data_IF_907316887538
#
_entry.id   IF_907316887538
#
_cell.length_a   1.000
_cell.length_b   1.000
_cell.length_c   1.000
_cell.angle_alpha   90.00
_cell.angle_beta   90.00
_cell.angle_gamma   90.00
#
_symmetry.space_group_name_H-M   'P 1'
#
loop_
_entity.id
_entity.type
_entity.pdbx_description
1 polymer ?
#
# COMPACT_ATOMS: atom_id res chain seq x y z
N UNK A 1 2.06 -6.51 12.70
CA UNK A 1 2.30 -5.25 13.87
C UNK A 1 0.51 -5.07 13.74
N UNK A 2 -0.06 -4.35 14.47
CA UNK A 2 -1.45 -3.91 14.27
C UNK A 2 -1.52 -2.16 14.04
N UNK A 3 -2.08 -1.79 12.96
CA UNK A 3 -2.20 -0.35 12.52
C UNK A 3 -2.92 0.54 13.61
N UNK A 4 -2.42 1.48 14.39
CA UNK A 4 -2.27 2.66 15.11
C UNK A 4 -3.05 3.89 14.47
N UNK A 5 -4.14 4.20 15.69
CA UNK A 5 -4.20 5.72 15.05
C UNK A 5 -3.65 6.49 14.40
N UNK A 6 -2.32 6.51 15.28
CA UNK A 6 -1.31 7.54 14.85
C UNK A 6 -0.72 7.18 13.52
N UNK A 7 -0.41 5.71 13.10
CA UNK A 7 -0.45 5.61 11.84
C UNK A 7 -1.23 6.24 10.93
N UNK A 8 -2.39 6.04 10.93
CA UNK A 8 -3.48 6.72 9.95
C UNK A 8 -2.88 8.06 9.15
N UNK A 9 -2.26 9.04 10.86
CA UNK A 9 -2.21 10.50 10.97
C UNK A 9 -0.60 11.18 9.92
N UNK A 10 0.06 9.79 9.79
CA UNK A 10 1.18 9.67 9.25
C UNK A 10 1.27 9.83 7.81
N UNK A 11 0.51 8.74 7.22
CA UNK A 11 0.15 9.35 5.62
C UNK A 11 -0.66 10.38 4.94
N UNK A 12 -1.62 11.21 5.82
CA UNK A 12 -1.52 12.71 5.17
C UNK A 12 -0.42 13.74 4.63
N UNK A 13 -0.57 13.55 3.06
CA UNK A 13 0.47 15.00 2.50
C UNK A 13 1.50 13.58 1.80
N UNK A 14 1.41 11.89 1.48
CA UNK A 14 2.04 11.73 1.50
C UNK A 14 1.40 11.54 -0.12
N UNK A 15 2.47 11.46 -1.99
CA UNK A 15 1.94 11.22 -2.80
C UNK A 15 2.27 10.08 -3.81
N UNK A 16 2.21 9.85 -4.42
CA UNK A 16 2.51 8.59 -5.52
C UNK A 16 3.82 9.05 -5.73
N UNK A 17 4.62 8.12 -5.47
CA UNK A 17 6.36 7.96 -6.16
C UNK A 17 6.30 7.05 -6.94
N UNK A 18 5.85 5.94 -7.28
CA UNK A 18 5.86 4.65 -8.21
C UNK A 18 4.94 3.69 -7.76
N UNK A 19 5.85 2.53 -8.78
CA UNK A 19 5.09 1.38 -8.36
C UNK A 19 5.99 0.25 -7.13
N UNK A 20 5.25 -1.16 -7.03
CA UNK A 20 6.22 -2.17 -6.37
C UNK A 20 5.36 -3.13 -6.72
N UNK A 21 5.86 -4.32 -7.65
CA UNK A 21 5.49 -5.79 -8.27
C UNK A 21 5.54 -6.57 -7.08
N UNK A 22 4.75 -6.98 -6.63
CA UNK A 22 4.90 -8.04 -5.07
C UNK A 22 3.41 -8.82 -5.49
N UNK A 23 3.30 -10.40 -5.01
CA UNK A 23 1.85 -10.55 -4.51
C UNK A 23 1.37 -9.92 -3.14
N UNK A 24 -0.15 -10.11 -3.71
CA UNK A 24 -0.31 -9.93 -1.90
C UNK A 24 -0.37 -10.62 -1.20
N UNK A 25 0.15 -11.48 -0.71
CA UNK A 25 0.63 -12.64 0.25
C UNK A 25 1.65 -12.10 0.66
N UNK A 26 2.80 -12.17 -0.31
CA UNK A 26 4.12 -11.47 0.09
C UNK A 26 4.34 -10.38 1.02
N UNK A 27 2.99 -9.22 0.62
CA UNK A 27 3.21 -7.45 1.01
C UNK A 27 2.39 -8.22 2.12
N UNK A 28 1.54 -8.67 2.92
CA UNK A 28 1.24 -9.61 3.89
C UNK A 28 2.27 -9.97 4.64
N UNK A 29 2.80 -11.06 4.45
CA UNK A 29 4.33 -11.86 5.33
C UNK A 29 4.95 -10.81 5.71
N UNK A 30 5.15 -9.45 4.99
CA UNK A 30 6.34 -8.59 4.93
C UNK A 30 5.47 -6.99 5.99
N UNK A 31 4.38 -7.11 6.17
CA UNK A 31 4.04 -5.46 6.35
C UNK A 31 2.91 -6.01 7.51
N UNK A 32 2.55 -7.43 7.03
CA UNK A 32 1.13 -7.56 8.52
C UNK A 32 -0.17 -7.32 7.31
N UNK A 33 -1.46 -7.53 7.89
CA UNK A 33 -2.70 -7.41 7.32
C UNK A 33 -2.67 -5.70 7.26
N UNK A 34 -3.47 -5.27 5.71
CA UNK A 34 -3.37 -4.00 4.97
C UNK A 34 -4.79 -3.54 6.08
N UNK A 35 -5.10 -1.73 6.25
CA UNK A 35 -5.98 -1.17 6.59
C UNK A 35 -7.02 -1.75 5.13
N UNK A 36 -8.02 -1.65 5.88
CA UNK A 36 -9.03 -1.38 4.69
C UNK A 36 -10.59 -1.26 5.15
N UNK A 37 -10.83 0.15 4.29
CA UNK A 37 -12.02 1.00 4.71
C UNK A 37 -13.12 0.82 3.61
N UNK A 38 -14.15 0.52 3.83
CA UNK A 38 -15.33 0.03 3.46
C UNK A 38 -16.11 1.61 2.58
N UNK A 39 -15.61 2.70 3.34
CA UNK A 39 -16.16 4.04 2.41
C UNK A 39 -15.33 4.57 1.77
N UNK A 40 -14.14 3.77 1.44
CA UNK A 40 -12.65 4.07 0.45
C UNK A 40 -13.50 3.45 -1.20
N UNK A 41 -14.38 4.47 -1.57
CA UNK A 41 -14.27 4.25 -3.51
C UNK A 41 -13.30 3.90 -4.33
N UNK A 42 -11.75 3.90 -3.97
CA UNK A 42 -10.87 4.06 -4.53
C UNK A 42 -9.90 3.13 -4.67
N UNK A 43 -9.75 2.50 -3.31
CA UNK A 43 -8.59 1.48 -2.92
C UNK A 43 -9.25 0.37 -2.17
N UNK A 44 -9.14 -0.74 -2.44
CA UNK A 44 -9.30 -2.12 -1.32
C UNK A 44 -8.68 -1.78 -0.04
N UNK A 45 -7.51 -2.03 -0.37
CA UNK A 45 -6.33 -2.26 0.96
C UNK A 45 -5.48 -0.93 0.88
N UNK A 46 -4.75 -0.73 1.79
CA UNK A 46 -3.70 0.06 1.95
C UNK A 46 -2.84 -0.14 3.21
N UNK A 47 -1.42 -0.19 3.24
CA UNK A 47 -0.36 -0.66 4.25
C UNK A 47 0.53 0.88 4.84
N UNK A 48 0.47 1.02 5.61
CA UNK A 48 1.04 2.84 6.05
C UNK A 48 2.46 2.02 6.70
N UNK A 49 3.88 2.58 6.12
CA UNK A 49 4.75 2.11 6.60
C UNK A 49 5.86 3.24 7.11
N UNK A 50 6.24 2.99 8.31
CA UNK A 50 7.13 3.93 8.89
C UNK A 50 8.12 2.94 8.56
N UNK A 51 9.25 3.92 7.16
CA UNK A 51 10.43 4.15 7.11
C UNK A 51 11.45 4.65 8.02
N UNK A 52 13.11 4.63 7.98
CA UNK A 52 13.87 5.65 8.00
C UNK A 52 13.53 7.44 7.58
N UNK A 53 13.03 7.35 6.65
CA UNK A 53 12.42 8.26 5.59
C UNK A 53 11.66 9.05 5.51
N UNK A 54 10.49 8.51 6.33
CA UNK A 54 9.52 8.99 6.45
C UNK A 54 8.21 7.85 6.45
N UNK A 55 6.91 8.31 6.37
CA UNK A 55 5.91 7.44 6.22
C UNK A 55 6.02 6.98 4.26
N UNK A 56 5.55 5.23 4.67
CA UNK A 56 5.23 5.50 2.72
C UNK A 56 3.90 4.60 3.05
N UNK A 57 3.47 4.38 1.74
CA UNK A 57 1.86 3.95 1.91
C UNK A 57 2.20 3.08 0.39
N UNK A 58 1.48 1.62 0.69
CA UNK A 58 1.31 0.57 -0.24
C UNK A 58 -0.27 0.64 -0.44
N UNK A 59 -0.85 0.77 -1.57
CA UNK A 59 -2.06 0.60 -1.71
C UNK A 59 -2.92 0.12 -3.60
N UNK A 60 -3.66 -0.51 -3.31
CA UNK A 60 -4.49 -0.70 -5.21
C UNK A 60 -4.69 0.96 -5.29
N UNK A 61 -5.02 0.97 -6.52
CA UNK A 61 -5.78 2.15 -6.87
C UNK A 61 -6.73 2.20 -8.19
N UNK A 62 -8.11 2.16 -8.25
CA UNK A 62 -9.10 2.21 -9.08
C UNK A 62 -8.90 1.32 -9.91
N UNK A 63 -8.59 0.11 -9.46
CA UNK A 63 -8.53 -1.40 -10.43
C UNK A 63 -9.37 -2.86 -9.77
N UNK A 64 -9.39 -2.30 -8.38
CA UNK A 64 -9.79 -3.40 -7.45
C UNK A 64 -11.54 -3.03 -7.52
N UNK A 65 -11.99 -4.02 -6.59
CA UNK A 65 -13.79 -4.46 -6.62
C UNK A 65 -14.45 -2.75 -5.80
N UNK A 66 -13.84 -2.20 -4.96
CA UNK A 66 -13.93 -0.99 -4.38
C UNK A 66 -14.25 0.28 -5.43
N UNK A 67 -13.45 0.01 -6.60
CA UNK A 67 -14.27 1.23 -7.72
C UNK A 67 -14.49 0.85 -8.42
N UNK A 68 -14.31 -0.59 -9.21
CA UNK A 68 -14.66 -1.36 -10.13
C UNK A 68 -16.09 -2.21 -10.08
N UNK A 69 -16.59 -2.88 -8.70
CA UNK A 69 -17.64 -3.57 -8.87
C UNK A 69 -17.09 -4.88 -8.82
N UNK A 70 -17.91 -5.71 -9.23
CA UNK A 70 -17.40 -7.10 -9.58
C UNK A 70 -16.19 -7.21 -11.08
N UNK A 71 -16.07 -5.95 -11.73
CA UNK A 71 -14.90 -6.27 -12.75
C UNK A 71 -13.60 -5.80 -12.46
N UNK A 72 -13.62 -5.35 -11.76
CA UNK A 72 -12.66 -5.22 -10.51
C UNK A 72 -11.38 -6.49 -10.65
N UNK A 73 -10.11 -5.95 -10.04
CA UNK A 73 -9.40 -7.71 -9.98
C UNK A 73 -9.61 -7.27 -8.45
N UNK A 74 -9.37 -9.15 -7.66
CA UNK A 74 -9.72 -9.52 -6.54
C UNK A 74 -8.22 -8.95 -6.01
N UNK A 75 -7.63 -8.73 -4.77
CA UNK A 75 -6.67 -8.79 -3.86
C UNK A 75 -5.39 -10.26 -4.65
N UNK A 76 -6.25 -11.06 -4.27
CA UNK A 76 -5.14 -12.39 -4.94
C UNK A 76 -4.51 -11.98 -6.60
N UNK A 77 -5.33 -11.50 -7.20
CA UNK A 77 -4.93 -11.24 -8.65
C UNK A 77 -3.99 -10.37 -8.78
N UNK A 78 -3.84 -9.26 -8.11
CA UNK A 78 -2.84 -8.34 -8.18
C UNK A 78 -1.52 -8.70 -7.46
N UNK A 79 -0.46 -7.96 -9.03
CA UNK A 79 0.49 -8.00 -8.60
C UNK A 79 1.45 -6.81 -9.08
N UNK A 80 0.88 -5.38 -8.99
CA UNK A 80 1.61 -4.06 -9.55
C UNK A 80 0.41 -3.23 -8.30
N UNK A 81 1.25 -2.59 -6.75
CA UNK A 81 1.18 -1.76 -5.77
C UNK A 81 1.44 -0.38 -6.67
N UNK A 82 0.20 0.16 -5.88
CA UNK A 82 1.10 2.25 -6.15
C UNK A 82 1.85 1.97 -4.92
N UNK A 83 2.95 2.97 -4.65
CA UNK A 83 4.03 3.28 -3.33
C UNK A 83 3.19 4.81 -3.04
N UNK A 84 2.91 5.33 -2.49
CA UNK A 84 3.03 6.68 -2.48
C UNK A 84 3.79 6.77 -0.76
N UNK A 85 4.50 7.94 -0.73
CA UNK A 85 5.76 8.69 0.27
C UNK A 85 5.89 10.41 0.61
N UNK A 86 6.49 10.69 1.14
CA UNK A 86 6.71 12.02 1.46
C UNK A 86 8.08 12.36 0.43
N UNK A 87 9.27 11.45 -0.20
CA UNK A 87 10.06 11.51 -1.02
C UNK A 87 10.21 10.37 -1.37
N UNK A 88 11.58 10.29 -2.52
CA UNK A 88 12.11 9.53 -3.19
C UNK A 88 12.78 8.15 -2.21
N UNK A 89 13.19 8.42 -0.45
CA UNK A 89 13.94 7.53 -0.26
C UNK A 89 13.16 6.76 0.88
N UNK A 90 11.90 6.94 1.06
CA UNK A 90 10.64 6.31 1.52
C UNK A 90 10.08 5.32 0.67
N UNK A 91 10.34 5.45 -0.70
CA UNK A 91 9.58 4.81 -2.33
C UNK A 91 10.86 3.90 -2.20
N UNK A 92 12.46 3.99 -2.09
CA UNK A 92 13.38 3.44 -2.84
C UNK A 92 13.60 2.11 -1.04
N UNK A 93 13.04 2.68 -0.15
CA UNK A 93 13.20 1.61 1.30
C UNK A 93 11.84 0.83 0.73
N UNK A 94 10.89 1.10 0.23
CA UNK A 94 9.76 -0.13 0.16
C UNK A 94 10.15 -1.04 -0.84
N UNK A 95 11.02 -0.41 -1.94
CA UNK A 95 11.41 -1.12 -3.32
C UNK A 95 12.68 -2.26 -2.52
N UNK A 96 13.18 -1.52 -1.88
CA UNK A 96 14.64 -2.87 -1.44
C UNK A 96 13.89 -3.84 -0.03
N UNK A 97 12.96 -3.40 0.14
CA UNK A 97 12.14 -4.66 1.50
C UNK A 97 11.23 -5.31 0.73
N UNK A 98 10.54 -5.60 -0.67
CA UNK A 98 10.10 -5.96 -1.11
C UNK A 98 10.64 -7.18 -2.08
N UNK A 99 11.49 -6.23 -2.58
CA UNK A 99 12.19 -7.11 -3.79
C UNK A 99 13.30 -7.87 -3.93
N UNK A 100 13.96 -8.41 -2.24
CA UNK A 100 14.78 -8.49 -1.59
C UNK A 100 14.56 -9.57 -1.21
N UNK A 101 13.48 -10.29 -0.92
CA UNK A 101 12.80 -11.36 -0.39
C UNK A 101 12.70 -12.61 -1.54
#
# INVERSE_FOLDING_TARGET
>A
MKMTHGAMKMRNGTSFQGYVKAQYDHLVRIFGEPYTNSDNHKTDVEWIVSTPYGPATIYNYKNGYSYLGLSGLKLDEMDEWHVGGKNAKSYEWIIQHVTTG
#
